data_IF_227008610338
#
_entry.id   IF_227008610338
#
_cell.length_a   1.000
_cell.length_b   1.000
_cell.length_c   1.000
_cell.angle_alpha   90.00
_cell.angle_beta   90.00
_cell.angle_gamma   90.00
#
_symmetry.space_group_name_H-M   'P 1'
#
loop_
_entity.id
_entity.type
_entity.pdbx_description
1 polymer ?
#
# COMPACT_ATOMS: atom_id res chain seq x y z
N UNK A 1 0.22 35.99 9.34
CA UNK A 1 0.14 35.10 8.33
C UNK A 1 0.50 34.09 8.64
N UNK A 2 0.26 32.94 9.17
CA UNK A 2 0.47 31.60 9.45
C UNK A 2 0.50 30.40 8.32
N UNK A 3 1.67 29.58 8.38
CA UNK A 3 1.99 29.17 6.74
C UNK A 3 1.25 27.99 6.83
N UNK A 4 -0.16 28.28 6.03
CA UNK A 4 -0.57 26.68 5.57
C UNK A 4 -0.04 25.92 4.92
N UNK A 5 0.72 24.74 5.56
CA UNK A 5 1.29 23.63 5.34
C UNK A 5 0.22 22.64 4.81
N UNK A 6 0.49 22.86 3.51
CA UNK A 6 -0.45 21.62 2.65
C UNK A 6 0.20 20.06 3.52
N UNK A 7 -1.56 19.91 3.95
CA UNK A 7 -1.33 18.28 4.91
C UNK A 7 -1.09 17.11 3.63
N UNK A 8 -0.50 17.37 2.66
CA UNK A 8 -0.09 16.16 1.74
C UNK A 8 0.92 15.49 1.92
N UNK A 9 0.93 14.60 1.92
CA UNK A 9 1.74 13.89 2.01
C UNK A 9 1.71 12.08 1.08
N UNK A 10 2.98 12.07 0.39
CA UNK A 10 3.37 10.79 -0.60
C UNK A 10 3.26 9.44 0.24
N UNK A 11 2.64 7.93 -0.93
CA UNK A 11 2.37 7.38 -0.38
C UNK A 11 2.75 5.96 -1.27
N UNK A 12 3.53 5.18 -1.24
CA UNK A 12 3.69 3.98 -1.89
C UNK A 12 2.72 2.86 -1.85
N UNK A 13 1.39 2.92 -2.60
CA UNK A 13 0.68 1.78 -2.61
C UNK A 13 1.33 0.51 -3.15
N UNK A 14 1.13 -0.57 -2.19
CA UNK A 14 1.51 -2.27 -2.44
C UNK A 14 0.23 -2.72 -2.97
N UNK A 15 -0.64 -2.69 -2.43
CA UNK A 15 -2.02 -3.54 -2.30
C UNK A 15 -3.36 -2.85 -2.99
N UNK A 16 -3.47 -2.07 -4.21
CA UNK A 16 -4.67 -1.77 -4.39
C UNK A 16 -5.91 -2.29 -3.52
N UNK A 17 -7.09 -1.26 -3.33
CA UNK A 17 -8.19 -1.64 -2.69
C UNK A 17 -9.06 -2.48 -4.26
N UNK A 18 -9.42 -4.04 -3.33
CA UNK A 18 -10.15 -4.72 -4.09
C UNK A 18 -9.08 -6.25 -4.06
N UNK A 19 -7.88 -5.95 -4.20
CA UNK A 19 -7.07 -6.59 -4.14
C UNK A 19 -7.21 -7.67 -2.85
N UNK A 20 -6.85 -9.23 -4.02
CA UNK A 20 -6.70 -10.32 -2.46
C UNK A 20 -5.37 -10.71 -2.42
N UNK A 21 -4.27 -10.24 -3.11
CA UNK A 21 -3.56 -10.49 -3.36
C UNK A 21 -2.54 -9.61 -2.81
N UNK A 22 -1.63 -10.14 -1.50
CA UNK A 22 -0.91 -9.34 -0.86
C UNK A 22 0.26 -9.05 -1.24
N UNK A 23 0.57 -8.11 -1.40
CA UNK A 23 1.95 -7.91 -2.30
C UNK A 23 2.90 -6.69 -0.94
N UNK A 24 4.11 -7.32 -0.86
CA UNK A 24 5.34 -6.64 0.16
C UNK A 24 6.37 -5.99 -0.70
N UNK A 25 6.80 -4.99 -0.49
CA UNK A 25 7.61 -4.07 -1.14
C UNK A 25 9.04 -5.10 -0.04
N UNK A 26 10.21 -5.07 -0.69
CA UNK A 26 11.39 -5.37 -0.46
C UNK A 26 12.47 -4.24 -0.98
N UNK A 27 12.55 -3.71 0.46
CA UNK A 27 13.46 -2.56 0.29
C UNK A 27 15.00 -2.59 -0.47
N UNK A 28 15.40 -3.80 0.54
CA UNK A 28 17.10 -4.32 -0.25
C UNK A 28 16.81 -4.41 -1.81
N UNK A 29 15.33 -5.01 -2.57
CA UNK A 29 15.58 -5.43 -4.10
C UNK A 29 15.28 -4.33 -4.86
N UNK A 30 14.50 -3.15 -4.08
CA UNK A 30 13.78 -2.23 -4.65
C UNK A 30 12.92 -3.10 -5.49
N UNK A 31 11.96 -4.11 -5.10
CA UNK A 31 10.51 -5.01 -6.53
C UNK A 31 9.79 -5.47 -4.91
N UNK A 32 8.45 -5.26 -5.63
CA UNK A 32 7.20 -5.63 -5.38
C UNK A 32 7.41 -7.28 -5.29
N UNK A 33 7.16 -7.75 -4.44
CA UNK A 33 7.28 -9.21 -4.11
C UNK A 33 5.91 -10.00 -3.37
N UNK A 34 5.27 -10.77 -4.55
CA UNK A 34 3.82 -11.47 -3.76
C UNK A 34 4.22 -12.33 -2.93
N UNK A 35 3.85 -12.19 -1.75
CA UNK A 35 3.75 -12.84 -0.49
C UNK A 35 2.48 -13.63 -0.52
N UNK A 36 1.71 -13.65 -0.70
CA UNK A 36 0.42 -14.65 -0.44
C UNK A 36 -1.15 -14.14 -0.99
N UNK A 37 -1.89 -15.23 -1.39
CA UNK A 37 -3.45 -15.51 -1.55
C UNK A 37 -4.17 -15.51 -0.33
N UNK A 38 -4.57 -14.15 -0.09
CA UNK A 38 -5.96 -14.24 0.93
C UNK A 38 -6.72 -15.37 0.44
N UNK A 39 -7.18 -16.66 1.73
CA UNK A 39 -7.60 -17.96 1.17
C UNK A 39 -9.63 -17.35 1.37
N UNK A 40 -9.54 -16.62 2.37
CA UNK A 40 -10.99 -16.02 2.55
C UNK A 40 -11.32 -15.07 1.44
N UNK A 41 -12.71 -14.90 1.23
CA UNK A 41 -13.18 -14.13 0.99
C UNK A 41 -13.55 -12.72 0.93
N UNK A 42 -12.52 -11.91 1.69
CA UNK A 42 -11.70 -11.01 2.20
C UNK A 42 -11.45 -10.08 1.11
N UNK A 43 -11.83 -8.72 1.15
CA UNK A 43 -10.46 -7.95 0.03
C UNK A 43 -10.41 -6.93 0.86
N UNK A 44 -8.89 -6.20 0.32
CA UNK A 44 -8.65 -4.60 0.96
C UNK A 44 -9.26 -4.03 0.69
N UNK A 45 -9.97 -3.25 2.00
CA UNK A 45 -11.48 -2.45 1.83
C UNK A 45 -10.77 -1.19 1.01
N UNK A 46 -9.95 -0.80 1.45
CA UNK A 46 -8.97 0.45 0.86
C UNK A 46 -7.73 0.40 0.69
N UNK A 47 -6.95 1.09 -0.14
CA UNK A 47 -5.47 1.22 -0.93
C UNK A 47 -4.73 0.86 0.69
N UNK A 48 -3.60 0.27 0.34
CA UNK A 48 -2.96 -0.41 1.57
C UNK A 48 -1.24 -0.04 0.51
N UNK A 49 -1.03 0.81 1.75
CA UNK A 49 0.43 1.16 1.05
C UNK A 49 1.48 1.47 2.16
N UNK A 50 2.90 2.09 1.93
CA UNK A 50 3.84 2.29 3.47
C UNK A 50 4.36 3.66 2.83
N UNK A 51 5.27 3.93 3.49
CA UNK A 51 6.15 5.39 3.59
C UNK A 51 7.24 5.19 3.36
#
# INVERSE_FOLDING_TARGET
MSENKSLSFDVLIEIPKGSRNKYEYDFKLRKVRYDRMIFSSMMYPADYGIK
#
